data_IF_886571403885
#
_entry.id   IF_886571403885
#
_cell.length_a   1.000
_cell.length_b   1.000
_cell.length_c   1.000
_cell.angle_alpha   90.00
_cell.angle_beta   90.00
_cell.angle_gamma   90.00
#
_symmetry.space_group_name_H-M   'P 1'
#
loop_
_entity.id
_entity.type
_entity.pdbx_description
1 polymer ?
#
# COMPACT_ATOMS: atom_id res chain seq x y z
N UNK A 1 -10.34 -4.80 18.37
CA UNK A 1 -9.53 -5.46 17.96
C UNK A 1 -8.31 -5.22 18.98
N UNK A 2 -7.35 -6.35 19.63
CA UNK A 2 -6.34 -6.09 20.37
C UNK A 2 -5.25 -5.30 19.42
N UNK A 3 -4.98 -4.78 20.26
CA UNK A 3 -3.84 -3.20 19.81
C UNK A 3 -4.12 -2.34 18.78
N UNK A 4 -5.67 -1.75 19.46
CA UNK A 4 -6.57 -0.54 18.70
C UNK A 4 -6.42 -0.23 17.00
N UNK A 5 -5.82 1.00 17.24
CA UNK A 5 -6.09 1.44 15.24
C UNK A 5 -4.66 0.56 15.03
N UNK A 6 -3.50 0.35 15.36
CA UNK A 6 -2.20 0.27 14.92
C UNK A 6 -2.44 -1.25 14.65
N UNK A 7 -3.39 -2.11 15.57
CA UNK A 7 -3.20 -3.40 14.98
C UNK A 7 -4.71 -4.03 13.98
N UNK A 8 -5.57 -3.30 13.58
CA UNK A 8 -6.65 -2.86 12.73
C UNK A 8 -5.53 -2.96 11.56
N UNK A 9 -4.97 -1.85 11.49
CA UNK A 9 -4.10 -1.36 10.28
C UNK A 9 -3.00 -2.44 9.57
N UNK A 10 -2.45 -3.05 10.80
CA UNK A 10 -1.68 -4.43 10.15
C UNK A 10 -2.44 -5.30 9.59
N UNK A 11 -3.44 -6.24 10.29
CA UNK A 11 -4.43 -7.10 9.86
C UNK A 11 -4.77 -6.62 8.32
N UNK A 12 -4.91 -5.35 7.87
CA UNK A 12 -5.90 -4.62 7.08
C UNK A 12 -4.24 -5.18 5.58
N UNK A 13 -3.48 -4.56 6.52
CA UNK A 13 -2.65 -4.61 5.64
C UNK A 13 -2.19 -5.59 4.97
N UNK A 14 -1.54 -7.30 5.91
CA UNK A 14 -1.31 -8.16 5.07
C UNK A 14 -2.60 -8.85 4.71
N UNK A 15 -3.93 -8.60 4.78
CA UNK A 15 -4.88 -9.20 3.99
C UNK A 15 -4.46 -8.32 2.87
N UNK A 16 -4.60 -7.16 2.75
CA UNK A 16 -4.42 -6.38 1.43
C UNK A 16 -3.27 -6.67 0.61
N UNK A 17 -1.70 -7.35 1.24
CA UNK A 17 -1.01 -8.12 0.44
C UNK A 17 -1.48 -9.22 0.07
N UNK A 18 -1.97 -10.08 0.69
CA UNK A 18 -2.12 -11.84 0.22
C UNK A 18 -3.02 -11.37 -0.69
N UNK A 19 -4.34 -10.91 -0.97
CA UNK A 19 -5.12 -10.25 -1.87
C UNK A 19 -4.23 -9.50 -3.00
N UNK A 20 -3.59 -9.14 -2.92
CA UNK A 20 -2.39 -8.52 -4.18
C UNK A 20 -1.59 -9.16 -4.77
N UNK A 21 -1.40 -10.31 -4.20
CA UNK A 21 -0.75 -11.58 -4.87
C UNK A 21 -1.44 -12.24 -5.71
N UNK A 22 -2.78 -12.00 -5.94
CA UNK A 22 -3.52 -13.09 -6.71
C UNK A 22 -4.47 -11.76 -7.61
N UNK A 23 -4.80 -10.38 -6.67
CA UNK A 23 -5.98 -9.68 -7.86
C UNK A 23 -5.33 -8.34 -8.15
N UNK A 24 -5.33 -7.62 -9.07
CA UNK A 24 -4.93 -6.72 -9.65
C UNK A 24 -5.20 -5.54 -8.70
N UNK A 25 -3.71 -4.32 -8.80
CA UNK A 25 -4.07 -3.27 -7.71
C UNK A 25 -5.29 -2.54 -7.79
N UNK A 26 -5.83 -2.40 -9.40
CA UNK A 26 -7.13 -1.72 -9.75
C UNK A 26 -8.16 -1.86 -8.73
N UNK A 27 -8.32 -3.52 -9.10
CA UNK A 27 -9.39 -3.91 -8.15
C UNK A 27 -9.12 -3.79 -6.34
N UNK A 28 -8.22 -4.14 -6.03
CA UNK A 28 -7.94 -3.79 -4.72
C UNK A 28 -8.23 -2.20 -4.03
N UNK A 29 -7.77 -1.12 -4.65
CA UNK A 29 -7.39 0.37 -4.57
C UNK A 29 -9.85 0.40 -4.81
N UNK A 30 -10.12 -0.13 -6.15
CA UNK A 30 -11.60 0.75 -5.95
C UNK A 30 -12.39 -0.32 -5.42
N UNK A 31 -12.29 -1.52 -4.82
CA UNK A 31 -12.75 -2.47 -4.08
C UNK A 31 -12.79 -2.24 -2.72
N UNK A 32 -11.32 -2.71 -2.16
CA UNK A 32 -10.91 -2.90 -0.97
C UNK A 32 -11.01 -1.64 -0.11
N UNK A 33 -10.13 -0.18 -1.01
CA UNK A 33 -9.73 0.74 -0.30
C UNK A 33 -10.66 1.71 0.32
N UNK A 34 -12.52 1.37 -0.56
CA UNK A 34 -13.38 2.61 0.09
C UNK A 34 -14.01 1.61 0.95
N UNK A 35 -14.19 0.03 1.02
CA UNK A 35 -14.89 -0.42 2.27
C UNK A 35 -13.67 -0.56 3.63
N UNK A 36 -12.72 -0.32 3.55
CA UNK A 36 -11.85 -0.40 4.56
C UNK A 36 -11.57 1.01 5.03
N UNK A 37 -11.39 2.05 4.11
CA UNK A 37 -10.93 3.08 4.07
C UNK A 37 -11.34 4.41 5.06
N UNK A 38 -12.76 3.72 4.94
CA UNK A 38 -13.79 4.87 6.02
C UNK A 38 -13.29 4.40 7.58
N UNK A 39 -13.26 3.07 7.58
CA UNK A 39 -13.71 2.65 8.86
C UNK A 39 -11.87 2.59 9.84
N UNK A 40 -10.89 2.47 8.82
CA UNK A 40 -9.73 2.76 9.28
C UNK A 40 -9.77 4.40 9.93
N UNK A 41 -9.69 5.28 8.78
CA UNK A 41 -9.83 6.35 8.99
C UNK A 41 -10.66 7.05 9.77
N UNK A 42 -11.72 6.49 10.41
CA UNK A 42 -12.45 6.68 11.47
C UNK A 42 -12.28 6.23 13.18
N UNK A 43 -10.27 5.31 12.95
CA UNK A 43 -9.59 5.14 14.28
C UNK A 43 -8.86 6.07 14.11
N UNK A 44 -8.56 7.41 14.13
CA UNK A 44 -7.87 8.68 14.01
C UNK A 44 -6.52 8.02 13.58
N UNK A 45 -6.58 7.58 11.95
CA UNK A 45 -5.24 7.38 11.36
C UNK A 45 -5.26 8.68 10.57
N UNK A 46 -3.59 8.88 10.16
CA UNK A 46 -3.20 10.00 9.54
C UNK A 46 -3.39 9.69 8.37
N UNK A 47 -4.70 10.54 7.38
CA UNK A 47 -4.83 9.98 6.02
C UNK A 47 -3.86 9.57 5.11
N UNK A 48 -2.78 10.77 5.25
CA UNK A 48 -1.71 10.52 4.04
C UNK A 48 -0.41 9.24 4.33
N UNK A 49 -0.19 9.26 5.74
CA UNK A 49 0.17 7.99 6.70
C UNK A 49 -0.48 6.42 5.75
N UNK A 50 -1.84 6.88 5.88
CA UNK A 50 -2.56 5.70 5.86
C UNK A 50 -2.38 5.49 3.91
N UNK A 51 -2.64 6.53 2.85
CA UNK A 51 -2.71 6.26 1.65
C UNK A 51 -1.22 5.90 1.35
N UNK A 52 -0.30 6.42 1.58
CA UNK A 52 1.48 6.00 1.63
C UNK A 52 1.62 4.32 2.53
N UNK A 53 1.08 3.99 3.20
CA UNK A 53 1.22 2.92 3.84
C UNK A 53 0.69 1.57 2.44
N UNK A 54 -0.70 2.13 1.92
CA UNK A 54 -1.65 1.35 1.22
C UNK A 54 -0.38 0.92 -0.36
N UNK A 55 -0.13 2.65 -0.69
CA UNK A 55 0.56 2.31 -1.78
C UNK A 55 2.05 1.06 -2.01
N UNK A 56 2.66 1.55 -1.06
CA UNK A 56 4.08 1.12 -0.79
C UNK A 56 3.66 -0.77 -0.83
N UNK A 57 2.38 -0.90 0.40
CA UNK A 57 2.21 -2.03 0.35
C UNK A 57 1.84 -2.86 -0.93
N UNK A 58 0.70 -2.51 -1.43
CA UNK A 58 0.35 -2.63 -2.96
C UNK A 58 1.72 -2.80 -3.78
N UNK A 59 2.63 -2.31 -4.35
CA UNK A 59 3.85 -2.00 -4.90
C UNK A 59 4.40 -3.35 -4.78
N UNK A 60 4.39 -3.41 -3.11
CA UNK A 60 5.43 -4.73 -2.58
C UNK A 60 4.92 -6.16 -2.90
N UNK A 61 3.47 -6.29 -2.56
CA UNK A 61 2.69 -7.68 -3.14
C UNK A 61 3.04 -7.89 -4.66
N UNK A 62 3.02 -6.71 -5.67
CA UNK A 62 2.61 -6.92 -6.94
C UNK A 62 3.94 -7.09 -7.45
N UNK A 63 5.07 -6.74 -6.65
CA UNK A 63 6.20 -7.55 -7.49
C UNK A 63 6.28 -8.88 -6.83
N UNK A 64 5.86 -9.60 -5.62
CA UNK A 64 6.16 -10.85 -4.95
C UNK A 64 6.04 -11.86 -5.30
N UNK A 65 6.43 -13.10 -5.62
CA UNK A 65 6.42 -14.67 -5.92
C UNK A 65 5.94 -14.63 -5.44
N UNK A 66 4.47 -15.91 -5.57
CA UNK A 66 4.62 -16.75 -6.95
C UNK A 66 3.68 -15.78 -7.87
N UNK A 67 2.86 -14.66 -7.88
CA UNK A 67 2.13 -14.75 -8.78
C UNK A 67 1.91 -12.95 -9.08
N UNK A 68 2.67 -12.43 -8.47
CA UNK A 68 3.31 -11.04 -8.84
C UNK A 68 3.56 -10.58 -10.27
N UNK A 69 2.17 -9.51 -10.66
CA UNK A 69 2.07 -9.16 -11.79
C UNK A 69 3.21 -8.75 -12.84
N UNK A 70 3.97 -7.99 -12.20
CA UNK A 70 5.21 -7.66 -12.37
C UNK A 70 6.24 -8.48 -13.27
N UNK A 71 6.08 -9.46 -12.43
CA UNK A 71 7.14 -10.81 -12.75
C UNK A 71 6.75 -11.23 -14.05
N UNK A 72 5.46 -11.68 -14.19
CA UNK A 72 4.69 -12.06 -15.11
C UNK A 72 4.99 -11.71 -16.54
N UNK A 73 4.92 -10.34 -16.00
CA UNK A 73 5.28 -9.18 -17.49
C UNK A 73 6.29 -9.08 -18.01
N UNK A 74 7.62 -9.66 -16.91
CA UNK A 74 8.59 -9.70 -16.88
C UNK A 74 9.15 -10.67 -17.50
N UNK A 75 8.31 -11.85 -17.34
CA UNK A 75 8.49 -13.62 -18.22
C UNK A 75 8.46 -13.38 -19.35
N UNK A 76 7.31 -12.36 -19.69
CA UNK A 76 6.69 -12.55 -21.16
C UNK A 76 7.94 -11.51 -22.30
N UNK A 77 8.45 -10.62 -21.28
CA UNK A 77 9.34 -9.90 -22.42
C UNK A 77 10.94 -10.38 -22.42
N UNK A 78 11.55 -11.51 -21.27
CA UNK A 78 12.66 -12.12 -21.16
C UNK A 78 12.54 -13.03 -22.11
N UNK A 79 14.36 -13.17 -22.47
CA UNK A 79 14.91 -13.71 -23.36
C UNK A 79 14.53 -15.31 -23.54
N UNK A 80 15.18 -16.27 -23.73
CA UNK A 80 14.97 -17.54 -23.48
C UNK A 80 16.09 -18.00 -22.50
N UNK A 81 16.99 -17.50 -23.12
CA UNK A 81 18.47 -17.64 -21.49
C UNK A 81 17.98 -17.45 -20.36
N UNK A 82 16.98 -16.52 -20.06
CA UNK A 82 16.79 -16.41 -18.89
C UNK A 82 15.62 -17.43 -18.05
N UNK A 83 16.02 -17.91 -17.27
CA UNK A 83 14.38 -18.58 -15.99
C UNK A 83 13.58 -18.01 -15.49
N UNK A 84 12.48 -18.59 -15.23
CA UNK A 84 11.88 -18.12 -14.37
C UNK A 84 12.31 -18.24 -12.65
N UNK A 85 13.32 -18.98 -12.33
CA UNK A 85 13.90 -18.53 -11.08
C UNK A 85 15.16 -17.50 -11.19
N UNK A 86 16.06 -17.63 -11.72
CA UNK A 86 16.60 -16.42 -12.44
C UNK A 86 15.87 -15.08 -11.96
N UNK A 87 14.58 -14.79 -12.34
CA UNK A 87 13.93 -13.59 -12.30
C UNK A 87 13.27 -13.92 -10.65
N UNK A 88 13.23 -14.43 -10.18
CA UNK A 88 12.34 -14.77 -8.66
C UNK A 88 13.79 -14.46 -7.78
N UNK A 89 15.00 -15.11 -7.99
CA UNK A 89 16.27 -14.80 -7.29
C UNK A 89 16.28 -13.64 -7.70
N UNK A 90 16.29 -12.84 -8.89
CA UNK A 90 16.74 -11.39 -8.58
C UNK A 90 15.52 -10.09 -8.41
N UNK A 91 14.09 -10.82 -8.14
CA UNK A 91 13.58 -10.09 -7.67
C UNK A 91 13.62 -9.52 -5.43
N UNK A 92 14.08 -11.08 -5.31
CA UNK A 92 14.06 -11.20 -3.35
C UNK A 92 14.72 -9.41 -3.12
N UNK A 93 15.98 -9.58 -3.62
CA UNK A 93 16.94 -8.08 -2.60
C UNK A 93 15.82 -7.10 -2.81
N UNK A 94 14.64 -6.46 -4.14
CA UNK A 94 13.92 -5.16 -4.24
C UNK A 94 12.70 -5.55 -3.08
N UNK A 95 12.25 -6.47 -3.34
CA UNK A 95 10.98 -7.14 -2.01
C UNK A 95 11.34 -6.76 -0.89
N UNK A 96 13.01 -7.24 -0.02
CA UNK A 96 13.51 -6.69 0.56
C UNK A 96 12.91 -5.28 1.39
N UNK A 97 14.34 -4.76 0.02
CA UNK A 97 13.71 -2.95 0.50
C UNK A 97 13.14 -2.94 0.66
N UNK A 98 12.10 -2.70 -0.44
CA UNK A 98 10.54 -2.47 0.04
C UNK A 98 9.60 -2.71 1.39
N UNK A 99 10.06 -4.11 2.13
CA UNK A 99 9.56 -4.39 2.97
C UNK A 99 10.29 -3.25 4.13
N UNK A 100 11.40 -3.37 3.99
CA UNK A 100 11.96 -2.30 4.95
C UNK A 100 11.82 -0.61 5.11
N UNK A 101 11.40 -0.59 3.42
CA UNK A 101 11.09 0.67 3.68
C UNK A 101 9.18 1.23 3.88
N UNK A 102 8.57 0.39 4.19
CA UNK A 102 7.63 -0.02 4.79
C UNK A 102 7.07 0.13 6.26
N UNK A 103 8.50 -0.99 6.62
CA UNK A 103 8.61 -0.71 8.21
C UNK A 103 9.32 0.75 9.06
N UNK A 104 10.17 1.17 7.83
CA UNK A 104 10.16 2.68 8.22
C UNK A 104 9.12 3.66 8.09
N UNK A 105 8.82 3.50 7.34
CA UNK A 105 7.39 4.55 7.60
C UNK A 105 6.32 4.11 8.08
N UNK A 106 6.17 3.00 8.20
CA UNK A 106 5.01 2.34 9.22
C UNK A 106 5.52 2.57 10.47
N UNK A 107 6.88 2.50 11.11
CA UNK A 107 7.26 3.22 12.46
C UNK A 107 7.72 4.89 12.48
N UNK A 108 7.78 5.53 11.62
CA UNK A 108 8.08 6.91 11.26
C UNK A 108 7.07 7.73 10.44
N UNK A 109 6.00 7.76 11.35
CA UNK A 109 4.26 8.91 10.88
C UNK A 109 5.11 9.87 9.83
N UNK A 110 6.05 11.02 10.11
CA UNK A 110 6.66 11.90 9.61
C UNK A 110 6.88 12.04 8.78
N UNK A 111 7.69 10.88 8.04
CA UNK A 111 8.56 10.62 6.80
C UNK A 111 7.09 11.42 5.68
N UNK A 112 6.45 10.20 5.99
CA UNK A 112 4.80 10.24 4.89
C UNK A 112 4.37 11.31 5.15
N UNK A 113 4.41 12.63 6.11
CA UNK A 113 3.58 13.73 6.87
C UNK A 113 4.77 15.22 6.01
N UNK A 114 5.56 14.96 6.81
CA UNK A 114 6.59 16.04 6.60
C UNK A 114 6.27 17.12 5.21
N UNK A 115 6.21 16.36 3.69
CA UNK A 115 6.31 16.84 2.67
C UNK A 115 5.40 17.75 2.46
N UNK A 116 3.94 16.76 2.32
CA UNK A 116 2.71 17.27 2.55
C UNK A 116 2.35 18.80 3.44
N UNK A 117 2.88 18.58 4.77
CA UNK A 117 2.77 19.32 5.81
C UNK A 117 3.41 20.72 5.56
N UNK A 118 4.68 20.78 4.95
CA UNK A 118 5.13 22.38 4.21
C UNK A 118 4.51 22.87 3.24
N UNK A 119 4.43 21.83 2.12
CA UNK A 119 3.57 22.78 0.85
C UNK A 119 2.11 23.00 0.95
N UNK A 120 1.22 23.25 2.14
CA UNK A 120 0.10 23.53 2.70
C UNK A 120 -0.91 22.53 2.16
N UNK A 121 -0.86 21.76 1.66
CA UNK A 121 -1.90 21.00 0.46
C UNK A 121 -2.76 20.36 2.10
N UNK A 122 -2.72 19.87 2.73
CA UNK A 122 -3.49 19.43 3.61
C UNK A 122 -4.44 19.75 4.55
N UNK A 123 -3.51 20.84 5.29
CA UNK A 123 -4.60 21.48 6.47
C UNK A 123 -6.07 22.60 6.40
N UNK A 124 -6.08 22.42 4.65
CA UNK A 124 -7.24 23.29 3.76
C UNK A 124 -8.51 21.88 3.65
N UNK A 125 -7.99 21.10 3.10
CA UNK A 125 -8.67 20.00 2.89
C UNK A 125 -9.47 19.51 3.69
N UNK A 126 -8.64 19.11 5.40
CA UNK A 126 -9.15 18.28 6.24
C UNK A 126 -10.22 18.95 6.99
N UNK A 127 -10.78 19.53 6.94
CA UNK A 127 -11.95 20.42 7.59
C UNK A 127 -13.21 18.90 8.01
N UNK A 128 -13.29 18.56 8.91
CA UNK A 128 -14.34 17.62 9.44
C UNK A 128 -15.77 18.08 8.82
N UNK A 129 -15.72 19.15 8.43
CA UNK A 129 -17.19 19.54 8.11
C UNK A 129 -17.41 19.38 6.52
N UNK A 130 -16.16 19.18 5.74
CA UNK A 130 -16.17 19.43 4.36
C UNK A 130 -16.15 17.55 4.01
N UNK A 131 -15.96 16.63 5.01
CA UNK A 131 -15.56 15.63 4.96
C UNK A 131 -16.61 14.61 4.05
N UNK A 132 -17.78 15.04 4.35
CA UNK A 132 -18.80 14.99 3.85
C UNK A 132 -19.38 15.00 3.26
N UNK A 133 -18.96 16.37 2.07
CA UNK A 133 -19.16 16.50 0.86
C UNK A 133 -17.89 15.58 -0.39
N UNK A 134 -16.97 15.41 0.37
CA UNK A 134 -16.09 14.91 -1.12
C UNK A 134 -16.52 13.32 -1.13
N UNK A 135 -17.36 12.51 -0.51
CA UNK A 135 -17.83 11.25 -1.07
C UNK A 135 -18.96 11.19 -1.46
N UNK A 136 -20.17 12.22 -1.86
CA UNK A 136 -21.41 11.78 -3.05
C UNK A 136 -20.94 12.11 -4.33
N UNK A 137 -21.35 10.71 -4.69
CA UNK A 137 -21.28 10.11 -6.00
C UNK A 137 -22.04 11.26 -6.62
#
# INVERSE_FOLDING_TARGET
>A
MPGGAFGAMLVVMALMFVMGLFLDFIEIIFVVVPIVGPILLGMELHPVWFGVMIAINLQTSFLTPPFGFALFYLRGVAPASVTTMDIYRGIIPFVLIQIVGLCIVAYWLGLATWLPEIFWIVPTYFDPALAGYIFIP
#
